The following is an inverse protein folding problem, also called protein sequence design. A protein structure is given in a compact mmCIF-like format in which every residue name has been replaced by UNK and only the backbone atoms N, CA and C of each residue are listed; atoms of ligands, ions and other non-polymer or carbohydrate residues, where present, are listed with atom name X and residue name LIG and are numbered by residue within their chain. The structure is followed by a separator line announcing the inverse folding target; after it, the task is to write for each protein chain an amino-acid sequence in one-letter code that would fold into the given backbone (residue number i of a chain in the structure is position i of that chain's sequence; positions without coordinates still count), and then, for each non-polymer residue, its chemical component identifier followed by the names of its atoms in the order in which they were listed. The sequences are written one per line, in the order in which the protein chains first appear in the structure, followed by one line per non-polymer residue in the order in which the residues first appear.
data_IF_392236055029
#
_entry.id   IF_392236055029
#
_cell.length_a   1.000
_cell.length_b   1.000
_cell.length_c   1.000
_cell.angle_alpha   90.00
_cell.angle_beta   90.00
_cell.angle_gamma   90.00
#
_symmetry.space_group_name_H-M   'P 1'
#
loop_
_entity.id
_entity.type
_entity.pdbx_description
1 polymer ?
#
# COMPACT_ATOMS: atom_id res chain seq x y z
N UNK A 1 28.19 -14.44 -42.57
CA UNK A 1 26.86 -15.17 -41.58
C UNK A 1 26.70 -14.40 -40.24
N UNK A 2 27.44 -14.05 -39.56
CA UNK A 2 27.72 -12.85 -38.57
C UNK A 2 27.35 -11.46 -38.23
N UNK A 3 27.36 -10.87 -39.10
CA UNK A 3 27.09 -9.49 -39.95
C UNK A 3 25.53 -9.39 -40.22
N UNK A 4 24.63 -10.28 -41.01
CA UNK A 4 23.47 -10.63 -41.16
C UNK A 4 22.58 -10.56 -39.88
N UNK A 5 23.01 -11.54 -38.75
CA UNK A 5 22.38 -12.07 -37.68
C UNK A 5 22.07 -10.45 -36.78
N UNK A 6 23.24 -9.23 -36.59
CA UNK A 6 23.46 -8.24 -36.10
C UNK A 6 22.29 -7.05 -36.97
N UNK A 7 21.92 -7.06 -37.91
CA UNK A 7 21.06 -6.12 -38.73
C UNK A 7 19.67 -6.73 -38.15
N UNK A 8 19.50 -7.93 -38.27
CA UNK A 8 18.28 -8.71 -38.19
C UNK A 8 17.78 -8.48 -36.62
N UNK A 9 18.62 -8.39 -35.50
CA UNK A 9 18.33 -8.09 -34.06
C UNK A 9 18.33 -6.45 -33.73
N UNK A 10 19.08 -5.73 -34.68
CA UNK A 10 18.88 -4.67 -34.72
C UNK A 10 17.53 -4.07 -35.26
N UNK A 11 17.21 -4.82 -36.34
CA UNK A 11 15.93 -3.91 -37.04
C UNK A 11 14.80 -4.59 -36.08
N UNK A 12 15.03 -5.95 -35.46
CA UNK A 12 13.77 -6.21 -34.37
C UNK A 12 14.09 -5.40 -33.12
N UNK A 13 15.05 -4.87 -32.22
CA UNK A 13 14.49 -3.89 -31.44
C UNK A 13 14.28 -2.86 -32.08
N UNK A 14 14.38 -2.28 -33.04
CA UNK A 14 13.97 -0.87 -33.56
C UNK A 14 12.43 -1.36 -33.56
N UNK A 15 12.35 -2.13 -34.54
CA UNK A 15 10.49 -2.30 -34.79
C UNK A 15 9.83 -2.93 -33.37
N UNK A 16 10.10 -3.22 -32.55
CA UNK A 16 9.74 -3.16 -31.27
C UNK A 16 9.84 -2.11 -30.18
N UNK A 17 10.70 -0.71 -30.42
CA UNK A 17 10.50 -0.12 -30.01
C UNK A 17 9.25 0.94 -30.56
N UNK A 18 9.23 0.59 -31.85
CA UNK A 18 8.37 1.80 -32.79
C UNK A 18 6.73 1.30 -32.40
N UNK A 19 6.80 -0.11 -32.22
CA UNK A 19 5.07 -0.44 -31.57
C UNK A 19 5.06 -0.06 -30.43
N UNK A 20 5.59 0.56 -29.52
CA UNK A 20 6.08 0.16 -27.95
C UNK A 20 5.74 1.84 -27.63
N UNK A 21 6.16 2.37 -28.59
CA UNK A 21 6.19 4.48 -28.83
C UNK A 21 4.58 4.13 -29.48
N UNK A 22 4.53 3.76 -30.50
CA UNK A 22 2.86 3.77 -30.83
C UNK A 22 2.11 3.24 -30.02
N UNK A 23 2.12 2.19 -29.13
CA UNK A 23 1.49 1.52 -28.35
C UNK A 23 0.88 3.03 -26.87
N UNK A 24 1.86 3.25 -26.35
CA UNK A 24 1.84 4.53 -25.33
C UNK A 24 1.06 5.91 -26.12
N UNK A 25 1.30 6.40 -27.16
CA UNK A 25 0.78 7.35 -28.13
C UNK A 25 -0.97 7.12 -28.25
N UNK A 26 -0.88 5.90 -28.37
CA UNK A 26 -2.73 5.31 -28.66
C UNK A 26 -3.10 5.26 -27.62
N UNK A 27 -2.32 4.86 -26.44
CA UNK A 27 -3.35 4.90 -25.29
C UNK A 27 -3.42 6.70 -25.02
N UNK A 28 -2.76 7.62 -25.00
CA UNK A 28 -2.91 9.13 -24.18
C UNK A 28 -4.10 9.78 -25.35
N UNK A 29 -3.69 9.40 -26.70
CA UNK A 29 -4.87 9.58 -27.44
C UNK A 29 -6.73 9.20 -26.85
N UNK A 30 -6.33 7.57 -26.71
CA UNK A 30 -7.66 6.85 -26.21
C UNK A 30 -8.18 7.75 -25.09
N UNK A 31 -7.32 8.04 -23.85
CA UNK A 31 -7.65 8.91 -22.52
C UNK A 31 -8.51 10.29 -22.95
N UNK A 32 -7.67 11.01 -23.75
CA UNK A 32 -8.36 12.69 -23.92
C UNK A 32 -9.21 12.00 -24.85
N UNK A 33 -9.98 11.20 -25.41
CA UNK A 33 -11.29 11.24 -25.71
C UNK A 33 -12.16 10.47 -25.09
N UNK A 34 -12.14 10.34 -23.78
CA UNK A 34 -13.34 9.89 -22.67
C UNK A 34 -12.84 11.02 -22.00
N UNK A 35 -13.71 11.52 -21.24
CA UNK A 35 -14.17 12.75 -20.43
C UNK A 35 -13.26 12.54 -19.03
N UNK A 36 -12.24 11.97 -19.10
CA UNK A 36 -11.73 11.60 -17.85
C UNK A 36 -11.27 12.74 -17.33
N UNK A 37 -10.80 12.65 -15.60
CA UNK A 37 -10.08 13.67 -15.10
C UNK A 37 -8.78 14.24 -16.04
N UNK A 38 -8.30 15.39 -16.40
CA UNK A 38 -6.81 15.67 -16.81
C UNK A 38 -5.72 14.73 -16.36
N UNK A 39 -5.04 14.24 -17.59
CA UNK A 39 -4.34 13.48 -17.35
C UNK A 39 -2.66 14.44 -17.28
N UNK A 40 -1.92 14.72 -16.49
CA UNK A 40 -0.95 15.72 -16.22
C UNK A 40 0.20 15.14 -17.54
N UNK A 41 0.43 16.35 -18.01
CA UNK A 41 1.74 15.98 -19.23
C UNK A 41 2.84 15.38 -18.00
N UNK A 42 3.74 14.28 -18.93
CA UNK A 42 4.64 13.83 -18.50
C UNK A 42 5.73 13.88 -19.69
N UNK A 43 7.21 13.29 -19.69
CA UNK A 43 8.08 14.13 -20.81
C UNK A 43 8.35 12.66 -20.98
N UNK A 44 8.58 11.12 -19.79
CA UNK A 44 9.05 10.25 -20.35
C UNK A 44 7.75 9.20 -20.52
N UNK A 45 7.49 8.14 -21.73
CA UNK A 45 6.53 7.45 -21.80
C UNK A 45 6.34 6.44 -21.00
N UNK A 46 7.28 5.64 -21.00
CA UNK A 46 7.50 4.56 -20.60
C UNK A 46 7.44 4.81 -18.34
N UNK A 47 7.69 5.69 -18.29
CA UNK A 47 7.85 6.04 -16.70
C UNK A 47 6.65 7.06 -16.06
N UNK A 48 6.14 8.12 -16.87
CA UNK A 48 5.57 8.73 -16.10
C UNK A 48 5.98 9.98 -15.98
N UNK A 49 5.27 9.93 -14.61
CA UNK A 49 5.77 10.72 -13.14
C UNK A 49 6.51 10.27 -11.99
N UNK A 50 6.71 8.61 -12.27
CA UNK A 50 7.21 8.05 -11.14
C UNK A 50 8.41 8.33 -10.54
N UNK A 51 9.32 8.93 -11.11
CA UNK A 51 10.65 9.82 -10.88
C UNK A 51 10.31 10.64 -9.86
N UNK A 52 9.12 11.81 -10.11
CA UNK A 52 9.02 13.21 -9.74
C UNK A 52 8.17 12.19 -8.67
N UNK A 53 7.59 11.65 -8.82
CA UNK A 53 6.36 10.47 -7.36
C UNK A 53 7.31 10.29 -6.54
N UNK A 54 8.31 9.52 -6.66
CA UNK A 54 9.33 8.98 -5.60
C UNK A 54 10.22 9.78 -5.10
N UNK A 55 10.90 10.72 -5.89
CA UNK A 55 11.36 11.64 -5.14
C UNK A 55 11.37 12.93 -4.41
N UNK A 56 10.03 13.71 -4.97
CA UNK A 56 9.08 14.62 -4.10
C UNK A 56 7.80 14.64 -4.31
N UNK A 57 7.13 13.33 -4.02
CA UNK A 57 6.42 12.99 -3.64
C UNK A 57 4.89 13.81 -3.28
N UNK A 58 5.57 14.75 -2.04
CA UNK A 58 4.49 16.34 -1.47
C UNK A 58 4.37 17.09 -2.05
N UNK A 59 5.55 17.47 -2.60
CA UNK A 59 5.49 19.15 -3.61
C UNK A 59 5.00 18.97 -5.13
N UNK A 60 5.32 17.47 -5.55
CA UNK A 60 4.78 16.97 -6.82
C UNK A 60 3.08 17.05 -6.58
N UNK A 61 2.75 16.43 -5.93
CA UNK A 61 0.88 16.16 -6.13
C UNK A 61 0.45 17.65 -5.45
N UNK A 62 1.15 18.62 -4.20
CA UNK A 62 0.69 19.10 -4.08
C UNK A 62 0.28 20.38 -5.31
N UNK A 63 1.66 20.80 -6.79
CA UNK A 63 2.13 21.03 -7.69
C UNK A 63 0.96 20.95 -8.59
N UNK A 64 0.29 19.34 -8.65
CA UNK A 64 -0.54 18.93 -9.58
C UNK A 64 -1.90 19.39 -9.29
N UNK A 65 -2.33 19.09 -7.36
CA UNK A 65 -3.57 19.88 -7.46
C UNK A 65 -3.76 21.42 -7.54
N UNK A 66 -2.46 22.16 -7.37
CA UNK A 66 -2.70 23.67 -7.59
C UNK A 66 -3.14 24.02 -9.39
N UNK A 67 -2.59 23.15 -10.15
CA UNK A 67 -2.15 23.24 -11.37
C UNK A 67 -3.79 22.53 -12.20
N UNK A 68 -3.93 21.58 -11.69
CA UNK A 68 -5.24 20.65 -12.44
C UNK A 68 -6.79 20.84 -11.59
N UNK A 69 -6.53 21.06 -10.04
CA UNK A 69 -7.37 21.20 -8.92
C UNK A 69 -7.72 19.94 -8.53
N UNK A 70 -8.85 19.33 -7.90
CA UNK A 70 -9.06 18.39 -6.83
C UNK A 70 -8.99 16.87 -7.52
N UNK A 71 -9.43 17.12 -8.55
CA UNK A 71 -9.46 15.49 -9.56
C UNK A 71 -8.26 15.66 -10.83
N UNK A 72 -7.13 14.93 -10.93
CA UNK A 72 -5.98 14.62 -11.75
C UNK A 72 -5.85 13.42 -11.73
N UNK A 73 -5.05 12.94 -12.85
CA UNK A 73 -4.45 11.25 -12.82
C UNK A 73 -3.04 11.81 -13.31
N UNK A 74 -2.20 10.53 -12.71
CA UNK A 74 -0.74 10.70 -13.22
C UNK A 74 -0.03 8.90 -13.68
N UNK A 75 0.09 8.91 -14.57
CA UNK A 75 1.09 8.27 -14.89
C UNK A 75 2.09 7.71 -14.25
N UNK A 76 1.97 6.48 -13.29
CA UNK A 76 2.75 6.25 -11.99
C UNK A 76 2.91 4.71 -12.33
N UNK A 77 3.77 4.29 -11.99
CA UNK A 77 4.06 2.26 -12.14
C UNK A 77 3.41 1.46 -12.99
N UNK A 78 3.74 2.10 -14.37
CA UNK A 78 3.15 1.36 -15.70
C UNK A 78 1.16 1.83 -15.87
N UNK A 79 0.43 2.55 -15.04
CA UNK A 79 -0.51 2.26 -14.83
C UNK A 79 -1.00 4.08 -14.44
N UNK A 80 -2.35 4.36 -14.98
CA UNK A 80 -3.11 5.93 -14.69
C UNK A 80 -3.23 5.92 -13.38
N UNK A 81 -2.95 6.22 -12.66
CA UNK A 81 -3.94 6.52 -11.05
C UNK A 81 -4.56 7.83 -11.33
N UNK A 82 -5.70 7.64 -10.81
CA UNK A 82 -6.20 8.98 -10.24
C UNK A 82 -6.55 9.47 -9.32
N UNK A 83 -5.87 10.90 -8.66
CA UNK A 83 -5.88 11.37 -7.48
C UNK A 83 -6.97 12.15 -7.14
N UNK A 84 -7.92 12.03 -6.05
CA UNK A 84 -8.94 13.18 -5.91
C UNK A 84 -8.65 13.49 -4.48
N UNK A 85 -9.02 15.15 -4.47
CA UNK A 85 -8.37 15.69 -3.25
C UNK A 85 -9.47 15.72 -2.06
N UNK A 86 -9.49 16.45 -0.68
CA UNK A 86 -10.20 15.80 -0.02
C UNK A 86 -11.24 16.36 0.16
N UNK A 87 -11.79 17.49 -0.98
CA UNK A 87 -13.53 17.72 -0.83
C UNK A 87 -14.06 16.52 -1.38
N UNK A 88 -13.34 15.76 -1.67
CA UNK A 88 -14.18 14.48 -2.93
C UNK A 88 -14.05 13.08 -2.54
N UNK A 89 -13.33 13.18 -1.08
CA UNK A 89 -12.62 11.98 -0.55
C UNK A 89 -14.25 11.16 -0.19
N UNK A 90 -14.74 11.42 0.04
CA UNK A 90 -16.09 11.13 0.80
C UNK A 90 -17.42 10.41 -0.56
N UNK A 91 -17.17 11.53 -1.58
CA UNK A 91 -17.72 10.50 -2.36
C UNK A 91 -17.71 9.18 -3.03
N UNK A 92 -16.19 9.34 -3.14
CA UNK A 92 -15.67 7.78 -3.84
C UNK A 92 -16.00 6.79 -3.15
N UNK A 93 -15.56 6.90 -1.05
CA UNK A 93 -15.56 6.22 -0.17
C UNK A 93 -17.03 5.54 0.00
N UNK A 94 -17.61 6.63 -0.37
CA UNK A 94 -19.11 5.69 0.04
C UNK A 94 -19.86 5.16 -1.31
N UNK A 95 -19.36 5.33 -2.49
CA UNK A 95 -19.93 4.96 -3.61
C UNK A 95 -19.40 3.16 -4.02
N UNK A 96 -19.94 2.52 -3.20
CA UNK A 96 -19.37 1.02 -3.37
C UNK A 96 -19.84 0.11 -4.58
N UNK A 97 -20.45 0.85 -5.29
CA UNK A 97 -21.04 0.24 -6.32
C UNK A 97 -19.77 0.33 -7.96
N UNK A 98 -19.35 1.83 -7.71
CA UNK A 98 -18.17 1.92 -8.97
C UNK A 98 -16.86 1.68 -8.52
N UNK A 99 -16.52 1.90 -6.92
CA UNK A 99 -15.37 2.20 -6.34
C UNK A 99 -15.42 0.66 -5.15
N UNK A 100 -13.89 -0.32 -5.39
CA UNK A 100 -13.77 -1.10 -4.62
C UNK A 100 -12.72 -1.29 -3.59
N UNK A 101 -12.91 -0.84 -2.56
CA UNK A 101 -11.93 -0.49 -1.38
C UNK A 101 -11.01 -2.46 -1.42
N UNK A 102 -11.81 -3.13 -1.41
CA UNK A 102 -11.24 -4.70 -1.08
C UNK A 102 -10.68 -4.87 -1.99
N UNK A 103 -11.03 -4.73 -3.75
CA UNK A 103 -10.15 -4.87 -4.46
C UNK A 103 -8.77 -4.39 -4.97
N UNK A 104 -9.17 -2.88 -4.47
CA UNK A 104 -7.46 -1.92 -4.08
C UNK A 104 -6.57 -2.12 -3.56
N UNK A 105 -7.21 -3.15 -2.19
CA UNK A 105 -6.48 -3.63 -0.82
C UNK A 105 -5.41 -4.56 -1.78
N UNK A 106 -5.80 -5.57 -2.08
CA UNK A 106 -5.87 -6.87 -2.93
C UNK A 106 -4.40 -6.79 -3.88
N UNK A 107 -5.14 -5.63 -4.53
CA UNK A 107 -3.57 -5.44 -5.73
C UNK A 107 -2.57 -4.52 -5.23
N UNK A 108 -2.94 -3.76 -4.43
CA UNK A 108 -1.52 -3.20 -4.06
C UNK A 108 -0.52 -4.17 -2.29
N UNK A 109 -2.02 -4.64 -1.80
CA UNK A 109 -1.02 -5.20 -0.64
C UNK A 109 -1.63 -6.67 -0.52
N UNK A 110 -1.62 -8.02 -1.34
CA UNK A 110 -2.07 -9.30 -1.27
C UNK A 110 -1.96 -9.99 -0.05
N UNK A 111 -2.31 -9.62 0.97
CA UNK A 111 -1.93 -10.26 2.50
C UNK A 111 -2.63 -11.33 2.42
N UNK A 112 -3.79 -11.87 1.72
CA UNK A 112 -3.75 -13.51 1.69
C UNK A 112 -2.97 -14.67 1.62
N UNK A 113 -2.07 -14.04 0.13
CA UNK A 113 -1.08 -14.65 -0.16
C UNK A 113 0.18 -15.01 0.83
N UNK A 114 0.56 -13.49 1.39
CA UNK A 114 1.20 -13.93 2.82
C UNK A 114 1.24 -14.25 3.86
N UNK A 115 -0.65 -14.69 3.91
CA UNK A 115 -0.73 -15.53 5.00
C UNK A 115 -1.52 -17.22 4.83
N UNK A 116 -0.82 -17.01 3.29
CA UNK A 116 -0.90 -18.53 2.54
C UNK A 116 -2.46 -19.16 2.96
N UNK A 117 -3.50 -18.04 2.86
CA UNK A 117 -4.76 -18.39 2.59
C UNK A 117 -5.65 -18.15 0.89
N UNK A 118 -6.59 -18.80 1.19
CA UNK A 118 -7.51 -18.37 -0.12
C UNK A 118 -7.54 -16.82 0.12
N UNK A 119 -8.27 -16.09 -1.37
CA UNK A 119 -8.61 -15.40 -1.68
C UNK A 119 -9.56 -14.21 -0.98
N UNK A 120 -10.50 -15.03 -0.43
CA UNK A 120 -11.88 -14.74 -0.30
C UNK A 120 -11.51 -14.37 1.60
N UNK A 121 -10.70 -14.65 1.53
CA UNK A 121 -10.57 -14.98 3.27
C UNK A 121 -10.51 -13.66 3.60
N UNK A 122 -10.20 -12.58 3.21
CA UNK A 122 -10.08 -10.93 3.93
C UNK A 122 -12.26 -10.23 3.37
N UNK A 123 -12.61 -10.80 2.58
CA UNK A 123 -13.85 -10.52 2.31
C UNK A 123 -14.77 -9.96 3.31
N UNK A 124 -14.62 -11.08 4.54
CA UNK A 124 -15.33 -11.45 5.64
C UNK A 124 -14.89 -10.56 6.82
N UNK A 125 -13.64 -9.94 6.51
CA UNK A 125 -12.72 -8.81 7.59
C UNK A 125 -13.63 -7.70 8.15
N UNK A 126 -13.89 -7.21 7.62
CA UNK A 126 -14.82 -6.23 7.68
C UNK A 126 -15.75 -6.12 8.64
N UNK A 127 -16.72 -6.98 7.83
CA UNK A 127 -17.85 -7.23 9.17
C UNK A 127 -17.83 -8.15 10.36
N UNK A 128 -16.56 -8.81 10.20
CA UNK A 128 -16.41 -9.58 11.65
C UNK A 128 -15.54 -8.59 12.18
N UNK A 129 -14.76 -7.41 12.22
CA UNK A 129 -14.07 -6.06 12.42
C UNK A 129 -15.18 -5.33 13.54
N UNK A 130 -16.19 -5.09 12.48
CA UNK A 130 -17.60 -3.82 12.66
C UNK A 130 -18.30 -4.74 14.07
N UNK A 131 -18.85 -6.03 13.97
CA UNK A 131 -19.80 -7.13 15.01
C UNK A 131 -18.74 -7.26 16.46
N UNK A 132 -17.25 -7.38 16.07
CA UNK A 132 -16.31 -8.10 17.05
C UNK A 132 -15.25 -6.58 17.96
N UNK A 133 -15.23 -5.89 17.05
CA UNK A 133 -14.63 -4.73 17.62
C UNK A 133 -15.07 -3.54 17.86
N UNK A 134 -16.24 -3.02 16.83
CA UNK A 134 -16.83 -1.63 17.13
C UNK A 134 -18.12 -2.07 17.89
N UNK A 135 -18.78 -3.25 18.20
CA UNK A 135 -20.04 -3.82 19.19
C UNK A 135 -19.14 -3.97 20.78
N UNK A 136 -18.02 -4.39 20.65
CA UNK A 136 -17.64 -4.37 22.32
C UNK A 136 -16.51 -3.39 22.61
N UNK A 137 -16.30 -2.25 21.80
CA UNK A 137 -15.18 -1.17 21.99
C UNK A 137 -15.10 -1.20 23.59
N UNK A 138 -16.44 -0.51 24.65
CA UNK A 138 -15.97 -0.89 25.86
C UNK A 138 -15.37 -1.46 26.45
N UNK A 139 -15.58 -2.61 26.36
CA UNK A 139 -14.82 -3.33 27.07
C UNK A 139 -13.63 -4.13 26.45
N UNK A 140 -13.16 -3.41 25.50
CA UNK A 140 -11.55 -3.59 25.39
C UNK A 140 -11.07 -1.82 25.97
N UNK A 141 -11.57 -0.98 25.52
CA UNK A 141 -11.02 0.02 26.50
C UNK A 141 -10.78 -0.15 27.58
N UNK A 142 -11.34 -0.56 28.47
CA UNK A 142 -11.14 -0.87 29.79
C UNK A 142 -9.59 -1.64 30.11
N UNK A 143 -9.71 -2.71 29.01
CA UNK A 143 -8.94 -4.27 28.83
C UNK A 143 -7.52 -3.19 28.90
N UNK A 144 -7.32 -2.36 27.31
CA UNK A 144 -6.84 -1.72 26.47
C UNK A 144 -5.90 -1.30 27.81
N UNK A 145 -6.67 -0.02 28.80
CA UNK A 145 -6.08 0.81 29.61
C UNK A 145 -5.41 0.21 30.77
N UNK A 146 -6.33 -0.69 31.08
CA UNK A 146 -5.57 -1.63 32.31
C UNK A 146 -4.65 -2.36 31.71
N UNK A 147 -4.10 -3.07 30.48
CA UNK A 147 -2.70 -3.33 30.52
C UNK A 147 -1.77 -2.35 29.95
N UNK A 148 -2.19 -1.60 29.29
CA UNK A 148 -1.15 -0.46 29.06
C UNK A 148 -0.38 -0.10 30.33
N UNK A 149 -1.36 0.46 31.61
CA UNK A 149 -1.00 0.95 33.00
C UNK A 149 0.13 -0.27 33.48
N UNK A 150 -0.25 -1.79 33.71
CA UNK A 150 0.48 -2.69 33.85
C UNK A 150 1.89 -2.58 33.01
N UNK A 151 1.90 -2.26 31.71
CA UNK A 151 3.03 -2.44 30.94
C UNK A 151 4.08 -1.41 30.75
N UNK A 152 3.43 -0.28 31.30
CA UNK A 152 4.51 0.90 31.82
C UNK A 152 4.99 0.55 32.85
N UNK A 153 4.32 0.47 34.26
CA UNK A 153 5.04 0.29 35.39
C UNK A 153 6.10 -1.16 35.70
N UNK A 154 5.99 -2.31 34.61
CA UNK A 154 7.07 -2.91 34.57
C UNK A 154 8.24 -2.40 33.80
N UNK A 155 7.86 -2.06 32.55
CA UNK A 155 8.78 -1.29 31.68
C UNK A 155 9.79 -0.14 32.01
N UNK A 156 8.81 0.94 32.87
CA UNK A 156 9.28 2.22 33.20
C UNK A 156 10.04 2.13 34.85
N UNK A 157 9.02 1.33 35.50
CA UNK A 157 8.99 1.57 37.11
C UNK A 157 9.35 2.70 37.56
N UNK A 158 10.43 3.08 38.79
CA UNK A 158 10.53 4.48 39.63
C UNK A 158 11.70 5.27 38.58
N UNK A 159 11.88 4.68 37.68
CA UNK A 159 13.03 6.14 36.92
C UNK A 159 13.75 5.45 36.02
N UNK A 160 13.50 4.22 35.01
CA UNK A 160 14.20 3.88 34.07
C UNK A 160 14.63 4.88 33.20
N UNK A 161 15.87 4.80 32.97
CA UNK A 161 16.30 5.83 31.67
C UNK A 161 15.57 4.91 30.35
N UNK A 162 15.13 5.46 29.33
CA UNK A 162 14.48 5.11 28.14
C UNK A 162 15.45 5.19 26.81
N UNK A 163 16.26 3.82 26.39
CA UNK A 163 16.79 3.81 25.14
C UNK A 163 17.28 2.61 24.62
N UNK A 164 16.88 2.56 23.48
CA UNK A 164 16.01 2.86 22.39
C UNK A 164 14.33 3.48 22.76
N UNK A 165 13.47 4.47 22.79
CA UNK A 165 12.30 4.72 22.96
C UNK A 165 11.35 3.93 22.10
N UNK A 166 11.98 3.84 20.64
CA UNK A 166 10.84 3.45 19.91
C UNK A 166 10.96 1.77 19.86
N UNK A 167 11.59 1.00 20.92
CA UNK A 167 11.89 -0.32 21.13
C UNK A 167 10.89 -0.60 22.22
N UNK A 168 10.83 0.14 23.73
CA UNK A 168 9.76 0.54 24.53
C UNK A 168 8.45 0.67 24.33
N UNK A 169 8.45 1.83 23.31
CA UNK A 169 6.89 1.97 23.09
C UNK A 169 6.19 0.80 22.14
N UNK A 170 7.30 -0.23 21.80
CA UNK A 170 6.26 -1.22 21.22
C UNK A 170 6.21 -2.64 22.30
N UNK A 171 6.60 -2.71 22.67
CA UNK A 171 6.37 -3.72 23.77
C UNK A 171 5.48 -3.32 24.98
N UNK A 172 5.41 -2.06 25.42
CA UNK A 172 4.12 -1.17 25.79
C UNK A 172 2.77 -1.66 24.92
N UNK A 173 2.37 -1.40 23.88
CA UNK A 173 1.57 -1.22 22.72
C UNK A 173 1.38 -2.70 22.91
N UNK A 174 2.14 -3.39 22.64
CA UNK A 174 2.16 -4.98 22.12
C UNK A 174 1.64 -5.96 22.97
N UNK A 175 1.61 -5.56 24.39
CA UNK A 175 0.87 -6.43 25.36
C UNK A 175 -0.70 -6.38 25.73
N UNK A 176 -1.63 -4.82 25.27
CA UNK A 176 -2.80 -4.43 25.35
C UNK A 176 -3.37 -5.67 23.57
N UNK A 177 -2.23 -5.32 22.78
CA UNK A 177 -2.84 -6.12 21.51
C UNK A 177 -3.16 -7.58 21.78
N UNK A 178 -1.87 -8.01 22.27
CA UNK A 178 -2.03 -9.23 23.10
C UNK A 178 -3.34 -10.02 23.84
N UNK A 179 -3.55 -9.08 24.84
CA UNK A 179 -4.36 -9.52 25.39
C UNK A 179 -5.81 -9.38 25.00
N UNK A 180 -5.60 -8.82 23.97
CA UNK A 180 -7.18 -8.14 22.79
C UNK A 180 -7.32 -9.32 22.24
N UNK A 181 -6.34 -9.73 21.47
CA UNK A 181 -6.49 -10.73 20.64
C UNK A 181 -6.72 -12.27 21.24
N UNK A 182 -6.07 -12.57 22.04
CA UNK A 182 -5.57 -13.84 22.59
C UNK A 182 -5.89 -14.01 23.75
N UNK A 183 -6.30 -13.02 24.42
CA UNK A 183 -6.86 -12.68 25.85
C UNK A 183 -5.70 -12.75 27.17
N UNK A 184 -6.06 -12.33 28.41
CA UNK A 184 -5.27 -11.70 29.40
C UNK A 184 -4.17 -12.51 29.91
N UNK A 185 -4.83 -13.75 30.25
CA UNK A 185 -3.71 -14.73 30.46
C UNK A 185 -2.58 -15.19 29.47
N UNK A 186 -2.52 -15.50 28.14
CA UNK A 186 -1.49 -15.47 27.45
C UNK A 186 -0.59 -13.89 26.69
N UNK A 187 -1.25 -12.95 27.54
CA UNK A 187 -0.86 -11.83 27.56
C UNK A 187 0.81 -11.58 27.99
N UNK A 188 0.69 -12.32 29.33
CA UNK A 188 2.22 -12.43 29.84
C UNK A 188 3.32 -13.35 29.22
N UNK A 189 2.90 -14.00 28.45
CA UNK A 189 3.82 -14.81 27.31
C UNK A 189 4.56 -13.29 26.71
N UNK A 190 5.76 -13.44 27.42
CA UNK A 190 6.75 -12.99 26.39
C UNK A 190 7.21 -13.00 25.06
N UNK A 191 7.00 -14.26 24.72
CA UNK A 191 7.48 -14.70 23.25
C UNK A 191 6.40 -14.02 22.32
N UNK A 192 4.70 -14.04 22.86
CA UNK A 192 3.95 -14.51 22.34
C UNK A 192 4.05 -12.45 22.01
N UNK A 193 3.91 -12.15 23.03
CA UNK A 193 4.22 -10.24 23.18
C UNK A 193 5.14 -9.87 22.58
N UNK A 194 6.49 -10.53 22.03
CA UNK A 194 7.81 -10.11 21.53
C UNK A 194 7.02 -10.35 20.18
N UNK A 195 6.70 -11.08 19.59
CA UNK A 195 5.61 -11.31 18.42
C UNK A 195 4.97 -10.28 17.63
N UNK A 196 4.08 -9.72 19.14
CA UNK A 196 3.20 -8.96 18.43
C UNK A 196 4.26 -7.41 18.38
N UNK A 197 5.05 -7.26 19.19
CA UNK A 197 6.08 -6.16 19.46
C UNK A 197 6.77 -5.82 18.20
N UNK A 198 7.06 -6.90 17.14
CA UNK A 198 7.72 -7.22 16.14
C UNK A 198 7.23 -7.05 14.94
N UNK A 199 5.48 -7.65 14.97
CA UNK A 199 5.40 -8.04 13.68
C UNK A 199 5.16 -6.95 12.79
N UNK A 200 5.00 -5.18 12.75
CA UNK A 200 5.27 -4.52 11.99
C UNK A 200 6.71 -4.72 11.16
N UNK A 201 7.98 -5.18 11.73
CA UNK A 201 9.26 -5.33 11.30
C UNK A 201 8.89 -6.14 10.54
N UNK A 202 8.62 -7.14 10.26
CA UNK A 202 7.98 -8.41 9.44
C UNK A 202 7.63 -7.76 7.82
N UNK A 203 6.51 -7.35 8.40
CA UNK A 203 5.73 -7.01 7.24
C UNK A 203 6.66 -5.87 6.33
N UNK A 204 7.38 -4.54 6.57
CA UNK A 204 8.17 -3.65 5.90
C UNK A 204 8.80 -4.10 4.75
N UNK A 205 9.16 -4.96 4.66
CA UNK A 205 9.77 -5.81 3.58
C UNK A 205 8.80 -5.74 2.20
N UNK A 206 7.82 -6.52 2.24
CA UNK A 206 6.81 -6.51 1.51
C UNK A 206 6.46 -5.18 1.11
N UNK A 207 5.98 -4.01 2.16
CA UNK A 207 5.36 -2.65 1.92
C UNK A 207 6.49 -1.86 1.07
N UNK A 208 7.62 -2.24 1.59
CA UNK A 208 9.21 -1.76 0.35
C UNK A 208 8.87 -2.44 -0.55
N UNK A 209 8.08 -3.07 -1.69
CA UNK A 209 8.45 -3.56 -2.75
C UNK A 209 7.92 -2.43 -3.87
N UNK A 210 9.03 -1.59 -4.34
CA UNK A 210 7.93 -1.04 -5.36
C UNK A 210 7.51 -1.51 -6.42
N UNK A 211 6.23 -1.26 -7.08
CA UNK A 211 5.83 -1.38 -7.97
C UNK A 211 6.26 -1.29 -9.58
N UNK A 212 7.23 -1.52 -9.80
CA UNK A 212 8.47 -0.83 -10.84
C UNK A 212 8.21 -2.31 -12.02
N UNK A 213 7.92 -3.41 -11.41
CA UNK A 213 7.90 -4.44 -12.58
C UNK A 213 6.05 -4.56 -13.01
N UNK A 214 5.62 -3.90 -12.72
CA UNK A 214 4.11 -3.31 -13.33
C UNK A 214 4.63 -2.11 -15.05
N UNK A 215 5.51 -1.39 -15.06
CA UNK A 215 6.01 -1.15 -16.51
C UNK A 215 5.89 -1.85 -17.15
N UNK A 216 6.37 -3.43 -17.06
CA UNK A 216 6.35 -4.27 -17.78
C UNK A 216 5.52 -5.08 -17.88
N UNK A 217 4.54 -6.02 -16.82
CA UNK A 217 3.63 -6.76 -16.90
C UNK A 217 3.05 -6.57 -15.25
N UNK A 218 1.70 -6.53 -14.99
CA UNK A 218 1.34 -6.40 -13.26
C UNK A 218 1.59 -7.95 -13.06
N UNK A 219 1.47 -9.29 -13.52
CA UNK A 219 1.55 -10.33 -13.32
C UNK A 219 3.04 -11.01 -12.54
N UNK A 220 3.55 -9.94 -12.76
CA UNK A 220 5.18 -9.96 -12.72
C UNK A 220 5.25 -9.56 -11.18
N UNK A 221 4.76 -8.37 -11.15
CA UNK A 221 5.08 -7.96 -9.93
C UNK A 221 4.46 -8.71 -8.63
N UNK A 222 3.21 -9.39 -9.15
CA UNK A 222 2.37 -10.23 -8.05
C UNK A 222 3.34 -11.49 -7.77
N UNK A 223 4.01 -11.86 -9.16
CA UNK A 223 4.74 -13.06 -8.68
C UNK A 223 5.52 -13.12 -7.71
N UNK A 224 6.32 -11.71 -7.32
CA UNK A 224 7.40 -10.97 -6.08
C UNK A 224 6.66 -11.20 -4.87
N UNK A 225 5.65 -10.95 -4.54
CA UNK A 225 4.48 -10.61 -3.98
C UNK A 225 3.89 -12.04 -3.40
N UNK A 226 3.83 -12.90 -4.10
CA UNK A 226 3.83 -14.35 -3.48
C UNK A 226 5.07 -15.05 -2.67
#
# INVERSE_FOLDING_TARGET
MGVMLNDTYVQLAFGSLIMLVSYVLLRRVKYLKLKEPPLVPYKYPIIGHTNDFYKDNKNFIKKCHAEYGEIFSLFVFGKVITFVGKELSCEILKNHKDFSFIEASRENFPFENFLNRPNEFTDTFPKMVQINLSGQIKLYTERVQRQLIKSIDEMIGNGKVLEPPLKFFQFIIAKPIAATMVGEELSDDKELVNSFANVTTDFIPFLSISPVLNFIHPYLHQQVMM
#
